data_IF_142664715901
#
_entry.id   IF_142664715901
#
_cell.length_a   1.000
_cell.length_b   1.000
_cell.length_c   1.000
_cell.angle_alpha   90.00
_cell.angle_beta   90.00
_cell.angle_gamma   90.00
#
_symmetry.space_group_name_H-M   'P 1'
#
loop_
_entity.id
_entity.type
_entity.pdbx_description
1 polymer ?
#
# COMPACT_ATOMS: atom_id res chain seq x y z
N UNK A 1 12.39 -14.22 2.59
CA UNK A 1 13.44 -13.63 1.97
C UNK A 1 13.36 -12.07 1.94
N UNK A 2 14.27 -11.58 2.67
CA UNK A 2 14.52 -9.86 2.75
C UNK A 2 15.11 -9.13 1.51
N UNK A 3 14.00 -8.34 1.09
CA UNK A 3 14.71 -7.43 -0.02
C UNK A 3 14.96 -5.92 0.70
N UNK A 4 15.93 -5.56 -0.01
CA UNK A 4 16.03 -4.19 0.43
C UNK A 4 16.18 -3.46 -1.24
N UNK A 5 15.87 -2.62 -1.58
CA UNK A 5 16.26 -1.38 -3.12
C UNK A 5 15.29 -0.36 -2.44
N UNK A 6 16.16 0.71 -3.02
CA UNK A 6 15.55 2.42 -3.27
C UNK A 6 15.39 2.72 -4.76
N UNK A 7 14.58 2.93 -5.33
CA UNK A 7 14.43 3.67 -6.31
C UNK A 7 14.28 4.63 -6.35
N UNK A 8 14.30 5.85 -5.56
CA UNK A 8 13.99 7.26 -5.90
C UNK A 8 12.71 7.64 -5.84
N UNK A 9 11.78 6.70 -5.40
CA UNK A 9 10.53 7.64 -5.50
C UNK A 9 9.88 8.01 -4.31
N UNK A 10 10.45 7.79 -2.92
CA UNK A 10 10.30 8.99 -2.00
C UNK A 10 10.75 9.92 -2.10
N UNK A 11 12.17 10.33 -2.99
CA UNK A 11 12.35 11.74 -3.71
C UNK A 11 12.05 12.63 -4.74
N UNK A 12 10.65 11.48 -5.15
CA UNK A 12 9.99 12.55 -6.27
C UNK A 12 8.20 12.61 -5.76
N UNK A 13 8.35 12.09 -4.31
CA UNK A 13 7.13 12.98 -3.63
C UNK A 13 7.07 13.83 -3.18
N UNK A 14 5.32 14.89 -2.87
CA UNK A 14 5.48 16.15 -2.48
C UNK A 14 6.07 16.13 -0.91
N UNK A 15 6.92 17.35 -0.67
CA UNK A 15 7.33 16.93 0.58
C UNK A 15 6.83 16.73 2.23
N UNK A 16 5.65 17.01 2.08
CA UNK A 16 4.96 16.62 3.22
C UNK A 16 3.98 15.14 3.57
N UNK A 17 4.16 14.50 1.90
CA UNK A 17 4.32 12.80 2.29
C UNK A 17 5.52 12.31 2.10
N UNK A 18 6.61 13.06 1.52
CA UNK A 18 7.68 12.49 1.87
C UNK A 18 8.58 12.38 3.70
N UNK A 19 7.98 13.72 4.32
CA UNK A 19 8.44 13.89 5.65
C UNK A 19 7.12 12.63 6.47
N UNK A 20 6.60 12.32 6.30
CA UNK A 20 5.58 11.27 6.66
C UNK A 20 5.98 10.01 6.47
N UNK A 21 6.54 9.83 5.56
CA UNK A 21 7.10 8.31 5.15
C UNK A 21 8.58 7.69 5.80
N UNK A 22 9.32 9.28 5.92
CA UNK A 22 10.75 9.42 6.72
C UNK A 22 10.20 8.63 8.05
N UNK A 23 9.45 9.42 8.40
CA UNK A 23 8.70 9.94 9.96
C UNK A 23 8.55 7.93 10.36
N UNK A 24 6.79 7.84 9.45
CA UNK A 24 7.03 6.48 9.87
C UNK A 24 8.05 5.48 9.98
N UNK A 25 8.69 5.45 9.02
CA UNK A 25 9.83 4.45 8.62
C UNK A 25 10.79 4.53 9.51
N UNK A 26 11.03 5.08 10.03
CA UNK A 26 11.54 5.30 11.49
C UNK A 26 10.97 4.35 12.95
N UNK A 27 9.63 4.64 12.76
CA UNK A 27 8.99 3.79 13.66
C UNK A 27 8.69 2.77 13.37
N UNK A 28 8.42 2.28 11.85
CA UNK A 28 8.20 1.25 11.40
C UNK A 28 9.36 -0.15 11.80
N UNK A 29 10.44 0.34 11.22
CA UNK A 29 11.84 -0.12 11.44
C UNK A 29 11.70 -1.28 12.63
N UNK A 30 11.72 -1.60 13.82
CA UNK A 30 11.99 -1.84 14.70
C UNK A 30 10.71 -3.38 14.79
N UNK A 31 9.53 -2.75 14.14
CA UNK A 31 7.83 -3.40 13.74
C UNK A 31 8.11 -4.47 13.20
N UNK A 32 7.20 -5.47 13.11
CA UNK A 32 7.37 -6.78 12.15
C UNK A 32 5.92 -6.57 11.38
N UNK A 33 5.79 -7.43 10.29
CA UNK A 33 5.14 -6.97 9.42
C UNK A 33 3.54 -6.75 9.55
N UNK A 34 2.88 -7.90 10.67
CA UNK A 34 1.43 -7.68 11.13
C UNK A 34 1.02 -6.14 11.56
N UNK A 35 2.27 -5.90 12.63
CA UNK A 35 2.09 -4.37 13.20
C UNK A 35 1.82 -3.27 12.14
N UNK A 36 2.86 -3.42 10.78
CA UNK A 36 2.97 -2.44 10.66
C UNK A 36 1.67 -2.35 9.24
N UNK A 37 1.39 -3.45 9.09
CA UNK A 37 0.14 -3.68 8.50
C UNK A 37 -1.21 -3.52 8.91
N UNK A 38 -1.44 -3.28 10.32
CA UNK A 38 -2.59 -3.06 10.97
C UNK A 38 -2.07 -1.35 11.31
N UNK A 39 -1.07 -1.10 11.37
CA UNK A 39 -1.07 0.30 11.56
C UNK A 39 -1.58 1.28 10.34
N UNK A 40 -0.99 0.75 9.27
CA UNK A 40 -1.32 0.80 7.68
C UNK A 40 -2.98 1.03 7.34
N UNK A 41 -3.64 -0.45 7.51
CA UNK A 41 -4.99 -0.42 7.66
C UNK A 41 -5.94 0.51 8.50
N UNK A 42 -5.53 0.56 9.71
CA UNK A 42 -6.18 1.93 10.63
C UNK A 42 -5.77 3.02 10.18
N UNK A 43 -4.53 3.58 9.21
CA UNK A 43 -4.35 4.63 8.77
C UNK A 43 -5.26 4.60 7.80
N UNK A 44 -5.54 3.81 6.32
CA UNK A 44 -6.60 4.30 5.86
C UNK A 44 -8.16 4.25 6.16
N UNK A 45 -8.30 3.66 6.91
CA UNK A 45 -9.87 3.54 7.79
C UNK A 45 -10.02 5.15 8.34
N UNK A 46 -9.45 5.39 8.87
CA UNK A 46 -9.13 6.75 9.91
C UNK A 46 -9.39 8.09 8.57
N UNK A 47 -8.61 8.18 7.58
CA UNK A 47 -8.07 9.12 6.32
C UNK A 47 -9.84 8.78 5.86
N UNK A 48 -10.25 7.64 5.76
CA UNK A 48 -11.21 7.64 4.33
C UNK A 48 -12.54 7.66 5.33
N UNK A 49 -12.70 7.30 6.93
CA UNK A 49 -13.53 7.69 7.19
C UNK A 49 -14.00 9.23 7.85
N UNK A 50 -12.96 10.30 7.50
CA UNK A 50 -13.00 11.89 7.46
C UNK A 50 -13.50 12.53 6.03
N UNK A 51 -13.72 11.28 5.43
CA UNK A 51 -13.87 12.59 3.41
C UNK A 51 -15.38 11.88 3.27
N UNK A 52 -16.01 12.63 2.10
CA UNK A 52 -16.54 12.16 1.52
C UNK A 52 -16.63 11.26 0.41
N UNK A 53 -17.28 10.47 0.00
CA UNK A 53 -17.36 9.23 -0.83
C UNK A 53 -16.44 9.43 -2.17
N UNK A 54 -16.96 10.96 -2.57
CA UNK A 54 -16.37 11.71 -4.09
C UNK A 54 -14.91 11.61 -3.67
N UNK A 55 -14.34 12.11 -2.78
CA UNK A 55 -12.65 12.34 -2.81
C UNK A 55 -12.25 11.33 -1.83
N UNK A 56 -12.77 9.96 -1.62
CA UNK A 56 -12.05 8.28 -1.11
C UNK A 56 -10.99 8.32 -2.20
N UNK A 57 -10.92 8.26 -3.63
CA UNK A 57 -9.78 7.80 -4.38
C UNK A 57 -8.41 8.97 -4.46
N UNK A 58 -8.80 9.63 -3.89
CA UNK A 58 -7.54 11.22 -3.66
C UNK A 58 -6.89 10.68 -2.83
N UNK A 59 -7.53 10.20 -1.38
CA UNK A 59 -6.66 10.12 -0.05
C UNK A 59 -6.44 8.83 -0.28
N UNK A 60 -7.02 7.47 -1.00
CA UNK A 60 -6.69 6.36 -1.05
C UNK A 60 -5.13 6.24 -1.88
N UNK A 61 -5.19 7.01 -3.00
CA UNK A 61 -4.17 7.95 -3.83
C UNK A 61 -2.87 7.81 -2.64
N UNK A 62 -2.94 8.79 -2.05
CA UNK A 62 -2.17 9.34 -1.16
C UNK A 62 -1.51 8.37 -0.08
N UNK A 63 -2.42 7.31 0.88
CA UNK A 63 -1.93 6.15 1.03
C UNK A 63 -1.30 4.87 0.14
N UNK A 64 -1.64 4.89 -0.79
CA UNK A 64 -0.88 3.81 -1.60
C UNK A 64 0.48 4.88 -2.19
N UNK A 65 0.79 5.92 -1.86
CA UNK A 65 2.22 6.81 -2.19
C UNK A 65 2.80 6.33 -0.82
N UNK A 66 2.12 6.64 0.32
CA UNK A 66 3.34 6.40 1.33
C UNK A 66 3.48 4.92 1.61
N UNK A 67 2.50 4.09 1.26
CA UNK A 67 2.72 2.36 1.42
C UNK A 67 3.87 2.15 0.69
N UNK A 68 4.09 2.66 -1.03
CA UNK A 68 4.90 2.27 -1.61
C UNK A 68 6.49 3.22 -1.03
N UNK A 69 6.31 4.05 -0.73
CA UNK A 69 7.73 5.21 -0.18
C UNK A 69 8.18 4.10 1.36
N UNK A 70 7.44 3.94 2.14
CA UNK A 70 7.44 2.94 3.27
C UNK A 70 8.49 1.57 2.71
N UNK A 71 7.36 0.84 1.59
CA UNK A 71 8.12 -0.52 1.02
C UNK A 71 9.51 -0.19 0.95
N UNK A 72 10.11 1.04 -0.09
CA UNK A 72 11.32 1.38 -0.29
C UNK A 72 11.96 1.53 1.06
N UNK A 73 11.97 1.79 2.18
CA UNK A 73 12.80 1.90 3.32
C UNK A 73 13.22 0.99 4.31
N UNK A 74 11.57 0.09 4.27
CA UNK A 74 11.64 -0.67 5.15
C UNK A 74 12.05 -2.27 4.51
N UNK A 75 12.61 -3.37 5.51
CA UNK A 75 12.59 -4.60 4.85
C UNK A 75 11.76 -4.84 4.38
N UNK A 76 11.03 -5.55 3.37
CA UNK A 76 10.40 -6.39 2.59
C UNK A 76 10.27 -7.92 2.93
N UNK A 77 9.60 -8.51 3.26
CA UNK A 77 9.97 -9.59 3.73
C UNK A 77 9.10 -10.89 3.02
N UNK A 78 9.69 -11.20 1.75
CA UNK A 78 8.44 -12.05 0.83
C UNK A 78 8.38 -13.35 1.51
N UNK A 79 8.11 -13.45 2.99
CA UNK A 79 7.05 -14.66 3.09
C UNK A 79 6.18 -14.27 4.15
N UNK A 80 5.97 -12.65 4.15
CA UNK A 80 5.04 -12.43 4.62
C UNK A 80 3.76 -12.09 3.83
N UNK A 81 2.54 -12.98 4.26
CA UNK A 81 1.40 -12.05 3.15
C UNK A 81 0.84 -10.55 3.54
N UNK A 82 1.03 -9.98 4.41
CA UNK A 82 0.86 -8.38 4.90
C UNK A 82 1.90 -7.79 4.33
N UNK A 83 3.15 -8.38 3.99
CA UNK A 83 4.01 -7.62 2.96
C UNK A 83 3.93 -7.82 1.28
N UNK A 84 3.83 -8.95 0.83
CA UNK A 84 3.31 -8.93 -0.47
C UNK A 84 1.75 -8.39 -0.46
N UNK A 85 0.73 -8.48 0.51
CA UNK A 85 -0.59 -7.67 -0.03
C UNK A 85 0.10 -6.14 -0.72
N UNK A 86 0.46 -5.54 0.68
CA UNK A 86 0.99 -3.93 0.27
C UNK A 86 2.09 -3.96 -1.06
N UNK A 87 2.63 -4.76 -1.47
CA UNK A 87 3.83 -4.83 -2.72
C UNK A 87 2.82 -4.49 -3.60
N UNK A 88 1.84 -5.51 -4.05
CA UNK A 88 0.34 -5.25 -4.55
C UNK A 88 0.06 -4.54 -5.00
N UNK A 89 -0.07 -3.34 -4.15
CA UNK A 89 -0.70 -2.06 -4.61
C UNK A 89 -0.11 -1.08 -4.21
N UNK A 90 1.37 -1.55 -4.24
CA UNK A 90 2.28 -0.15 -4.44
C UNK A 90 2.42 0.14 -5.80
N UNK A 91 2.81 1.45 -5.97
CA UNK A 91 2.49 1.94 -7.64
C UNK A 91 4.14 1.68 -8.10
N UNK A 92 4.71 0.72 -7.12
CA UNK A 92 6.37 0.57 -8.27
C UNK A 92 5.74 -0.62 -8.59
N UNK A 93 6.35 -0.81 -10.04
CA UNK A 93 5.74 -1.98 -10.73
C UNK A 93 6.72 -2.84 -10.56
N UNK A 94 7.95 -2.87 -10.02
CA UNK A 94 8.90 -3.84 -9.48
C UNK A 94 8.58 -4.75 -8.10
N UNK A 95 7.74 -4.08 -7.73
CA UNK A 95 7.28 -4.61 -6.35
C UNK A 95 6.27 -4.92 -6.33
N UNK A 96 5.18 -4.81 -7.22
CA UNK A 96 3.69 -5.56 -7.90
C UNK A 96 4.74 -7.17 -8.38
N UNK A 97 5.56 -6.68 -9.33
CA UNK A 97 5.66 -8.03 -9.97
C UNK A 97 6.87 -9.35 -8.73
N UNK A 98 7.69 -8.88 -7.95
CA UNK A 98 8.06 -9.31 -6.98
C UNK A 98 6.89 -9.72 -5.94
N UNK A 99 6.12 -9.35 -5.83
CA UNK A 99 4.96 -10.15 -5.22
C UNK A 99 3.79 -10.83 -5.64
N UNK A 100 3.55 -10.81 -7.45
CA UNK A 100 3.01 -11.68 -8.13
C UNK A 100 4.11 -12.95 -8.27
N UNK A 101 5.48 -13.03 -8.27
CA UNK A 101 5.87 -14.18 -8.46
C UNK A 101 6.72 -14.62 -7.00
N UNK A 102 5.87 -14.47 -5.90
CA UNK A 102 5.90 -14.75 -4.90
C UNK A 102 4.50 -15.49 -4.24
N UNK A 103 3.40 -14.63 -4.87
CA UNK A 103 2.22 -15.05 -4.54
C UNK A 103 1.73 -16.12 -5.68
N UNK A 104 2.03 -17.63 -5.90
CA UNK A 104 1.31 -17.95 -6.59
C UNK A 104 -0.15 -18.48 -6.82
N UNK A 105 -0.73 -18.14 -5.70
CA UNK A 105 -2.04 -17.99 -4.87
C UNK A 105 -2.43 -16.77 -4.43
N UNK A 106 -2.94 -16.24 -4.82
CA UNK A 106 -3.01 -14.34 -4.34
C UNK A 106 -4.47 -14.58 -3.69
N UNK A 107 -5.45 -15.97 -4.25
CA UNK A 107 -6.77 -15.67 -3.43
C UNK A 107 -6.38 -16.34 -2.18
N UNK A 108 -5.76 -17.06 -1.96
CA UNK A 108 -5.89 -17.91 -0.64
C UNK A 108 -5.12 -17.41 0.07
N UNK A 109 -4.13 -16.25 -0.29
CA UNK A 109 -3.60 -15.25 0.67
C UNK A 109 -4.37 -13.86 1.04
N UNK A 110 -5.50 -13.63 -0.09
CA UNK A 110 -6.41 -12.71 0.34
C UNK A 110 -7.35 -13.31 1.61
N UNK A 111 -7.86 -14.72 1.37
CA UNK A 111 -8.61 -15.36 2.20
C UNK A 111 -8.22 -15.05 3.67
N UNK A 112 -6.59 -15.35 3.89
CA UNK A 112 -5.97 -15.87 4.93
C UNK A 112 -6.07 -14.45 5.75
N UNK A 113 -5.79 -13.21 4.43
CA UNK A 113 -5.74 -11.97 5.01
C UNK A 113 -6.96 -11.48 5.59
N UNK A 114 -7.91 -12.06 4.72
CA UNK A 114 -9.72 -11.20 5.22
C UNK A 114 -9.67 -12.31 6.59
N UNK A 115 -9.47 -13.29 6.82
CA UNK A 115 -9.87 -14.22 8.28
C UNK A 115 -8.42 -13.65 9.46
N UNK A 116 -7.58 -13.30 9.58
CA UNK A 116 -6.44 -12.29 10.29
C UNK A 116 -6.96 -11.36 10.40
N UNK A 117 -7.10 -9.96 9.69
CA UNK A 117 -7.67 -8.79 9.57
C UNK A 117 -8.71 -8.66 8.94
N UNK A 118 -9.59 -8.37 9.92
CA UNK A 118 -10.80 -8.27 9.39
C UNK A 118 -11.33 -6.56 8.71
N UNK A 119 -9.70 -5.99 8.76
CA UNK A 119 -10.45 -4.20 8.49
C UNK A 119 -9.67 -4.42 7.09
N UNK A 120 -9.09 -5.56 6.87
CA UNK A 120 -8.23 -5.94 5.12
C UNK A 120 -9.78 -5.65 3.95
N UNK A 121 -11.01 -6.12 4.20
CA UNK A 121 -12.18 -6.23 3.03
C UNK A 121 -12.45 -4.81 2.81
N UNK A 122 -12.58 -4.01 3.76
CA UNK A 122 -12.40 -2.71 3.88
C UNK A 122 -11.46 -2.54 2.82
N UNK A 123 -10.35 -2.32 3.74
CA UNK A 123 -9.44 -1.90 2.65
C UNK A 123 -8.94 -2.45 1.15
N UNK A 124 -9.46 -3.71 1.01
CA UNK A 124 -9.64 -4.55 -0.67
C UNK A 124 -10.68 -3.79 -1.66
N UNK A 125 -11.94 -3.25 -0.72
CA UNK A 125 -13.11 -2.23 -1.41
C UNK A 125 -12.37 -0.82 -1.86
N UNK A 126 -11.62 -0.47 -1.18
CA UNK A 126 -11.32 0.82 -1.07
C UNK A 126 -9.94 1.07 -2.28
N UNK A 127 -9.45 -0.23 -2.38
CA UNK A 127 -8.30 0.07 -3.48
C UNK A 127 -9.02 -0.75 -4.73
N UNK A 128 -10.05 -1.61 -5.06
CA UNK A 128 -10.28 -1.40 -6.04
C UNK A 128 -11.26 -0.57 -6.50
N UNK A 129 -11.85 0.03 -5.75
CA UNK A 129 -12.51 1.89 -6.33
C UNK A 129 -11.73 2.62 -6.46
N UNK A 130 -10.69 2.83 -5.68
CA UNK A 130 -9.30 3.93 -6.21
C UNK A 130 -9.04 3.00 -7.96
N UNK A 131 -8.35 2.14 -8.31
CA UNK A 131 -8.27 1.34 -9.17
C UNK A 131 -9.07 1.82 -10.42
N UNK A 132 -10.39 1.09 -9.98
CA UNK A 132 -11.53 1.74 -11.39
C UNK A 132 -11.53 3.07 -11.80
N UNK A 133 -11.09 3.91 -10.48
CA UNK A 133 -11.20 5.41 -10.73
C UNK A 133 -9.97 5.56 -11.24
N UNK A 134 -8.96 5.25 -11.62
CA UNK A 134 -7.70 5.81 -11.35
C UNK A 134 -7.55 5.39 -13.17
N UNK A 135 -7.97 4.04 -13.44
CA UNK A 135 -8.09 3.58 -15.13
C UNK A 135 -9.58 4.18 -15.88
N UNK A 136 -10.35 5.22 -15.09
CA UNK A 136 -11.22 5.82 -15.64
C UNK A 136 -10.57 7.20 -16.53
N UNK A 137 -9.85 8.04 -14.89
CA UNK A 137 -9.35 9.33 -15.17
C UNK A 137 -7.57 8.85 -16.23
N UNK A 138 -7.12 7.74 -16.69
CA UNK A 138 -6.34 7.73 -17.24
C UNK A 138 -6.97 7.85 -19.13
N UNK A 139 -7.82 7.27 -18.90
CA UNK A 139 -9.27 7.79 -20.34
C UNK A 139 -9.53 8.59 -20.76
N UNK A 140 -9.43 9.55 -19.49
CA UNK A 140 -10.01 10.85 -19.76
C UNK A 140 -8.89 12.31 -20.10
N UNK A 141 -7.32 11.71 -20.33
CA UNK A 141 -6.53 12.55 -20.87
C UNK A 141 -6.55 13.15 -22.15
N UNK A 142 -6.93 14.44 -22.34
CA UNK A 142 -6.79 14.83 -23.59
C UNK A 142 -5.58 14.92 -24.08
N UNK A 143 -5.59 14.30 -25.65
CA UNK A 143 -4.72 14.44 -26.57
C UNK A 143 -4.22 16.21 -26.59
#
# INVERSE_FOLDING_TARGET
MIEYSRHGFCDALPQDVRETVEMMALEFLPETWPVRFVALLSMLEDITGKVEEAHRPYVVNNWVAIVSGLLEHLPRDLASPECLALMRHSVLDRLQQSAIQQSPDVEQQNEFLRREYPQWSIAEDLLRDYEMWAAKQSKIKPN
#
